data_IF_183427342896
#
_entry.id   IF_183427342896
#
_cell.length_a   1.000
_cell.length_b   1.000
_cell.length_c   1.000
_cell.angle_alpha   90.00
_cell.angle_beta   90.00
_cell.angle_gamma   90.00
#
_symmetry.space_group_name_H-M   'P 1'
#
loop_
_entity.id
_entity.type
_entity.pdbx_description
1 polymer ?
#
# COMPACT_ATOMS: atom_id res chain seq x y z
N UNK A 1 18.16 0.98 -55.20
CA UNK A 1 17.16 0.09 -54.43
C UNK A 1 18.63 -0.29 -53.33
N UNK A 2 18.20 0.50 -52.43
CA UNK A 2 18.76 0.46 -51.28
C UNK A 2 17.99 -1.12 -50.17
N UNK A 3 18.41 -2.47 -50.55
CA UNK A 3 18.05 -3.30 -49.06
C UNK A 3 18.37 -2.65 -48.25
N UNK A 4 17.08 -2.55 -47.07
CA UNK A 4 16.19 -1.84 -46.05
C UNK A 4 16.40 -3.62 -45.44
N UNK A 5 16.97 -3.77 -44.98
CA UNK A 5 17.30 -5.22 -43.67
C UNK A 5 16.21 -4.68 -42.65
N UNK A 6 15.12 -5.40 -43.13
CA UNK A 6 14.22 -5.74 -41.28
C UNK A 6 15.04 -6.15 -40.20
N UNK A 7 15.19 -5.43 -39.58
CA UNK A 7 15.50 -5.78 -38.05
C UNK A 7 14.96 -6.45 -36.97
N UNK A 8 15.24 -8.19 -37.62
CA UNK A 8 14.42 -8.82 -37.20
C UNK A 8 14.44 -8.76 -35.43
N UNK A 9 13.67 -8.52 -34.64
CA UNK A 9 14.27 -8.53 -33.12
C UNK A 9 13.21 -10.00 -32.44
N UNK A 10 14.89 -10.44 -31.70
CA UNK A 10 14.27 -11.62 -31.17
C UNK A 10 14.35 -11.64 -30.26
N UNK A 11 13.27 -12.15 -29.16
CA UNK A 11 12.90 -12.15 -27.68
C UNK A 11 13.86 -13.08 -26.91
N UNK A 12 14.61 -13.89 -27.25
CA UNK A 12 16.40 -14.30 -26.76
C UNK A 12 17.40 -13.31 -26.51
N UNK A 13 17.05 -12.67 -27.56
CA UNK A 13 18.15 -11.25 -27.25
C UNK A 13 18.04 -10.06 -26.31
N UNK A 14 16.41 -9.98 -26.41
CA UNK A 14 16.11 -8.58 -25.91
C UNK A 14 16.29 -8.98 -24.03
N UNK A 15 15.64 -10.24 -23.49
CA UNK A 15 15.65 -11.08 -22.52
C UNK A 15 17.47 -11.03 -22.19
N UNK A 16 17.98 -10.50 -23.31
CA UNK A 16 19.85 -10.31 -22.65
C UNK A 16 20.41 -8.98 -22.34
N UNK A 17 19.48 -8.11 -22.85
CA UNK A 17 19.59 -6.73 -23.21
C UNK A 17 19.71 -6.03 -21.47
N UNK A 18 20.29 -4.91 -21.18
CA UNK A 18 19.73 -4.33 -20.01
C UNK A 18 18.46 -3.44 -20.24
N UNK A 19 17.83 -3.57 -18.97
CA UNK A 19 16.40 -3.66 -19.15
C UNK A 19 16.14 -1.83 -19.35
N UNK A 20 17.06 -1.30 -18.54
CA UNK A 20 17.26 0.10 -18.96
C UNK A 20 17.32 0.49 -20.48
N UNK A 21 17.94 -0.23 -21.18
CA UNK A 21 17.98 -0.02 -23.02
C UNK A 21 16.90 0.03 -23.41
N UNK A 22 16.04 -1.54 -22.80
CA UNK A 22 15.11 -1.87 -23.30
C UNK A 22 13.76 -0.56 -23.45
N UNK A 23 13.83 -0.26 -22.47
CA UNK A 23 12.82 0.78 -21.71
C UNK A 23 13.33 2.25 -22.40
N UNK A 24 14.50 2.59 -22.46
CA UNK A 24 14.77 3.62 -23.53
C UNK A 24 14.57 4.11 -24.87
N UNK A 25 14.87 2.31 -25.42
CA UNK A 25 14.70 2.31 -26.90
C UNK A 25 13.02 2.02 -27.17
N UNK A 26 12.48 1.62 -26.49
CA UNK A 26 10.75 1.50 -26.31
C UNK A 26 10.24 2.76 -26.45
N UNK A 27 10.93 3.79 -25.84
CA UNK A 27 10.01 4.93 -25.98
C UNK A 27 10.65 5.77 -27.14
N UNK A 28 11.46 5.85 -28.01
CA UNK A 28 12.00 6.40 -28.84
C UNK A 28 11.92 5.45 -30.39
N UNK A 29 11.54 4.47 -30.48
CA UNK A 29 11.21 3.28 -31.65
C UNK A 29 10.39 2.57 -31.24
N UNK A 30 8.91 2.94 -32.63
CA UNK A 30 7.87 2.35 -32.79
C UNK A 30 7.79 0.80 -32.91
N UNK A 31 8.45 0.65 -33.92
CA UNK A 31 8.82 -0.85 -34.18
C UNK A 31 9.48 -1.52 -33.08
N UNK A 32 10.33 -1.24 -32.14
CA UNK A 32 10.29 -2.04 -30.98
C UNK A 32 9.71 -1.84 -30.15
N UNK A 33 8.70 -0.70 -29.99
CA UNK A 33 7.58 -0.64 -28.79
C UNK A 33 6.59 -2.08 -29.36
N UNK A 34 6.50 -1.52 -30.57
CA UNK A 34 5.30 -3.13 -31.21
C UNK A 34 5.76 -4.37 -31.11
N UNK A 35 7.06 -4.84 -31.30
CA UNK A 35 7.70 -5.76 -30.77
C UNK A 35 7.21 -5.98 -29.54
N UNK A 36 7.63 -5.51 -28.09
CA UNK A 36 7.57 -5.53 -27.00
C UNK A 36 6.44 -5.59 -26.18
N UNK A 37 5.22 -4.79 -27.15
CA UNK A 37 3.93 -4.67 -26.58
C UNK A 37 3.37 -6.34 -27.36
N UNK A 38 3.49 -6.69 -27.86
CA UNK A 38 2.97 -8.20 -28.50
C UNK A 38 3.85 -9.41 -27.42
N UNK A 39 5.01 -9.36 -27.71
CA UNK A 39 6.37 -10.58 -27.53
C UNK A 39 6.25 -10.21 -25.44
N UNK A 40 6.66 -9.20 -24.57
CA UNK A 40 6.32 -8.62 -23.33
C UNK A 40 7.37 -9.49 -23.12
N UNK A 41 8.72 -9.64 -23.58
CA UNK A 41 10.00 -10.78 -23.53
C UNK A 41 10.43 -10.40 -21.87
N UNK A 42 10.30 -9.54 -21.15
CA UNK A 42 10.87 -9.35 -19.96
C UNK A 42 9.79 -9.17 -18.79
N UNK A 43 9.92 -9.63 -17.74
CA UNK A 43 8.83 -9.95 -16.48
C UNK A 43 9.85 -9.16 -15.32
N UNK A 44 8.27 -8.12 -14.89
CA UNK A 44 8.77 -7.46 -13.46
C UNK A 44 8.12 -7.63 -12.56
N UNK A 45 7.91 -6.89 -11.22
CA UNK A 45 7.59 -6.60 -10.56
C UNK A 45 7.16 -4.89 -10.39
N UNK A 46 5.96 -4.61 -10.24
CA UNK A 46 5.88 -3.08 -10.20
C UNK A 46 5.39 -2.65 -9.10
N UNK A 47 6.19 -1.73 -8.52
CA UNK A 47 5.66 -0.53 -7.13
C UNK A 47 5.59 1.08 -7.55
N UNK A 48 4.54 1.21 -7.50
CA UNK A 48 4.64 2.48 -6.91
C UNK A 48 4.38 2.91 -5.78
N UNK A 49 5.35 4.30 -5.61
CA UNK A 49 5.36 4.86 -4.15
C UNK A 49 4.58 6.42 -4.04
N UNK A 50 3.54 6.59 -3.43
CA UNK A 50 3.37 7.74 -3.56
C UNK A 50 2.91 8.50 -2.17
N UNK A 51 4.10 9.33 -1.74
CA UNK A 51 4.73 9.18 -0.45
C UNK A 51 4.98 11.08 -0.32
N UNK A 52 4.90 11.40 1.14
CA UNK A 52 5.22 12.72 1.71
C UNK A 52 6.10 12.86 2.51
N UNK A 53 7.51 13.33 2.11
CA UNK A 53 8.83 13.18 3.12
C UNK A 53 8.61 14.56 4.24
N UNK A 54 8.60 14.70 4.72
CA UNK A 54 8.77 15.65 5.94
C UNK A 54 9.97 16.29 6.22
N UNK A 55 10.55 17.03 5.20
CA UNK A 55 11.85 17.95 5.78
C UNK A 55 11.36 19.31 6.64
N UNK A 56 11.82 19.28 8.08
CA UNK A 56 11.42 20.81 8.37
C UNK A 56 12.53 21.49 8.10
N UNK A 57 12.37 22.43 6.59
CA UNK A 57 13.38 23.41 6.77
C UNK A 57 12.48 24.29 7.05
N UNK A 58 13.91 25.71 7.76
CA UNK A 58 13.55 27.56 7.80
C UNK A 58 13.84 27.84 6.29
N UNK A 59 12.28 28.36 5.27
CA UNK A 59 12.85 28.49 4.26
C UNK A 59 13.14 30.16 4.27
N UNK A 60 14.54 30.48 3.72
CA UNK A 60 15.10 31.94 3.48
C UNK A 60 13.87 32.70 2.90
N UNK A 61 12.66 32.66 2.33
CA UNK A 61 11.72 32.90 1.86
C UNK A 61 10.39 32.29 2.09
N UNK A 62 9.17 33.01 2.64
CA UNK A 62 8.08 32.85 3.00
C UNK A 62 6.91 32.85 2.11
N UNK A 63 6.72 32.20 1.40
CA UNK A 63 5.26 32.82 0.12
C UNK A 63 4.47 33.28 0.88
N UNK A 64 3.72 34.63 0.69
CA UNK A 64 2.45 34.77 1.12
C UNK A 64 1.46 34.37 0.95
N UNK A 65 1.33 33.66 0.21
CA UNK A 65 -0.15 33.04 -0.13
C UNK A 65 0.37 31.13 0.35
N UNK A 66 0.51 30.68 1.01
CA UNK A 66 0.86 29.57 1.58
C UNK A 66 -1.15 28.88 1.89
N UNK A 67 -1.94 27.80 1.81
CA UNK A 67 -2.94 27.68 2.47
C UNK A 67 -2.94 27.33 3.59
N UNK A 68 -4.11 27.41 3.89
CA UNK A 68 -4.15 27.13 5.77
C UNK A 68 -3.63 25.90 6.00
N UNK A 69 -3.42 25.90 7.05
CA UNK A 69 -2.47 24.71 7.42
C UNK A 69 -1.07 24.48 7.25
N UNK A 70 -0.35 25.38 6.68
CA UNK A 70 0.76 25.43 5.98
C UNK A 70 2.30 26.08 6.96
N UNK A 71 1.54 26.80 8.14
CA UNK A 71 1.88 27.32 9.02
C UNK A 71 1.87 26.52 10.45
N UNK A 72 3.00 25.91 11.29
CA UNK A 72 2.81 25.73 12.97
C UNK A 72 2.29 27.23 13.45
N UNK A 73 1.02 27.49 14.43
CA UNK A 73 0.64 28.82 14.80
C UNK A 73 2.43 28.85 15.67
N UNK A 74 2.75 30.45 15.32
CA UNK A 74 3.40 30.82 16.20
C UNK A 74 5.10 30.40 15.90
N UNK A 75 5.47 29.63 14.83
CA UNK A 75 6.59 29.42 14.45
C UNK A 75 6.75 30.07 12.86
N UNK A 76 8.08 30.44 12.66
CA UNK A 76 8.85 30.57 11.34
C UNK A 76 8.83 29.57 10.38
N UNK A 77 8.25 28.22 10.79
CA UNK A 77 8.84 27.27 9.90
C UNK A 77 7.58 27.19 8.68
N UNK A 78 8.51 26.73 7.29
CA UNK A 78 6.91 26.30 6.29
C UNK A 78 7.20 24.84 6.30
N UNK A 79 6.65 24.35 5.73
CA UNK A 79 6.30 22.95 5.50
C UNK A 79 7.07 22.49 4.19
N UNK A 80 7.87 22.24 4.06
CA UNK A 80 8.87 22.18 2.64
C UNK A 80 8.50 20.30 2.46
N UNK A 81 7.23 20.08 1.14
CA UNK A 81 6.84 18.92 1.32
C UNK A 81 8.01 18.47 0.04
N UNK A 82 8.41 17.62 0.78
CA UNK A 82 9.45 16.48 -0.60
C UNK A 82 8.48 15.09 -0.78
N UNK A 83 7.66 15.44 -2.03
CA UNK A 83 6.98 14.49 -1.79
C UNK A 83 8.19 13.08 -2.91
N UNK A 84 8.22 11.92 -2.64
CA UNK A 84 8.32 10.93 -3.11
C UNK A 84 7.31 10.16 -4.00
N UNK A 85 7.35 10.56 -5.24
CA UNK A 85 6.35 9.96 -6.63
C UNK A 85 7.29 8.85 -6.94
N UNK A 86 7.42 7.62 -7.25
CA UNK A 86 8.10 6.79 -7.60
C UNK A 86 7.29 5.90 -8.32
N UNK A 87 7.87 5.52 -9.68
CA UNK A 87 7.65 4.13 -10.02
C UNK A 87 8.64 3.01 -9.81
N UNK A 88 8.93 1.65 -9.66
CA UNK A 88 10.06 1.13 -9.22
C UNK A 88 9.28 -0.41 -9.52
N UNK A 89 10.27 -0.96 -10.22
CA UNK A 89 10.80 -1.97 -11.73
C UNK A 89 11.65 -3.05 -11.18
N UNK A 90 10.56 -4.19 -10.82
CA UNK A 90 12.17 -5.46 -10.06
C UNK A 90 11.91 -6.47 -10.96
N UNK A 91 12.87 -6.44 -11.76
CA UNK A 91 12.54 -7.24 -12.93
C UNK A 91 13.39 -8.60 -12.64
N UNK A 92 12.57 -10.01 -13.02
CA UNK A 92 12.62 -11.54 -12.36
C UNK A 92 13.70 -12.04 -13.02
N UNK A 93 13.96 -12.93 -13.16
CA UNK A 93 14.99 -13.75 -13.73
C UNK A 93 16.13 -13.52 -14.30
N UNK A 94 16.66 -13.41 -15.19
CA UNK A 94 17.94 -12.90 -16.02
C UNK A 94 19.04 -12.19 -14.64
N UNK A 95 17.89 -10.86 -14.93
CA UNK A 95 18.81 -9.63 -14.79
C UNK A 95 18.78 -9.09 -13.35
N UNK A 96 17.67 -9.72 -12.37
CA UNK A 96 17.61 -9.14 -10.61
C UNK A 96 17.95 -8.01 -10.64
N UNK A 97 17.70 -7.30 -11.22
CA UNK A 97 17.72 -5.55 -11.12
C UNK A 97 16.94 -4.47 -10.93
N UNK A 98 16.73 -3.89 -10.36
CA UNK A 98 15.39 -2.85 -10.05
C UNK A 98 15.82 -1.90 -11.10
N UNK A 99 15.06 -1.07 -11.99
CA UNK A 99 15.23 0.13 -12.50
C UNK A 99 13.76 1.34 -11.89
N UNK A 100 14.10 2.30 -11.52
CA UNK A 100 13.35 3.38 -11.13
C UNK A 100 13.10 4.74 -11.66
N UNK A 101 11.59 5.14 -11.87
CA UNK A 101 11.43 6.30 -12.24
C UNK A 101 10.93 7.08 -10.94
N UNK A 102 11.92 8.46 -10.60
CA UNK A 102 11.45 9.33 -9.88
C UNK A 102 11.42 10.79 -10.07
N UNK A 103 10.65 11.38 -9.12
CA UNK A 103 10.23 12.28 -9.49
C UNK A 103 11.33 13.15 -8.12
N UNK A 104 12.55 13.89 -8.75
CA UNK A 104 13.68 14.22 -8.14
C UNK A 104 12.90 16.20 -7.97
N UNK A 105 13.33 16.00 -6.50
CA UNK A 105 13.79 17.43 -6.29
C UNK A 105 14.59 18.48 -6.50
N UNK A 106 14.54 19.39 -7.21
CA UNK A 106 15.60 20.30 -7.18
C UNK A 106 16.56 20.65 -6.32
N UNK A 107 17.41 19.72 -5.13
CA UNK A 107 17.85 19.88 -3.91
C UNK A 107 19.06 19.19 -4.26
N UNK A 108 20.30 19.48 -4.30
CA UNK A 108 21.45 19.04 -4.17
C UNK A 108 22.51 18.08 -5.13
N UNK A 109 21.96 18.50 -6.35
CA UNK A 109 22.92 18.36 -7.29
C UNK A 109 24.13 19.06 -7.35
N UNK A 110 25.31 19.04 -6.78
CA UNK A 110 26.57 19.87 -7.18
C UNK A 110 26.51 19.95 -8.30
N UNK A 111 26.53 21.40 -9.16
CA UNK A 111 26.21 22.07 -9.91
C UNK A 111 25.09 22.50 -10.72
N UNK A 112 25.07 23.82 -10.20
CA UNK A 112 23.65 24.64 -10.45
C UNK A 112 22.18 24.03 -11.25
N UNK A 113 21.43 24.01 -10.67
CA UNK A 113 20.11 23.62 -11.04
C UNK A 113 19.74 24.53 -12.09
N UNK A 114 19.48 24.43 -13.16
CA UNK A 114 18.73 25.23 -13.95
C UNK A 114 17.20 24.83 -13.91
N UNK A 115 16.64 25.85 -13.01
CA UNK A 115 15.40 25.57 -12.67
C UNK A 115 14.55 25.64 -14.04
N UNK A 116 13.97 25.16 -14.30
CA UNK A 116 12.50 24.94 -15.20
C UNK A 116 11.95 25.66 -15.07
N UNK A 117 11.28 26.56 -15.77
CA UNK A 117 10.06 27.68 -15.13
C UNK A 117 8.78 26.84 -15.04
N UNK A 118 8.11 27.75 -14.92
CA UNK A 118 6.29 27.33 -14.62
C UNK A 118 6.45 27.32 -16.74
N UNK A 119 5.31 25.76 -16.79
CA UNK A 119 5.35 25.84 -18.20
C UNK A 119 6.51 25.24 -19.23
N UNK A 120 7.39 24.77 -18.77
CA UNK A 120 8.53 24.00 -19.43
C UNK A 120 8.33 22.98 -19.35
N UNK A 121 8.57 22.08 -20.84
CA UNK A 121 8.29 19.95 -20.49
C UNK A 121 9.21 19.89 -19.47
N UNK A 122 8.67 18.51 -18.62
CA UNK A 122 9.18 17.67 -17.81
C UNK A 122 9.89 16.68 -18.95
N UNK A 123 11.33 16.71 -18.48
CA UNK A 123 12.37 15.92 -19.00
C UNK A 123 12.71 14.78 -17.62
N UNK A 124 13.14 13.87 -18.88
CA UNK A 124 13.55 12.51 -18.26
C UNK A 124 15.47 12.26 -18.02
N UNK A 125 15.80 11.89 -17.69
CA UNK A 125 16.88 11.62 -17.43
C UNK A 125 17.25 10.32 -16.90
N UNK A 126 18.29 9.77 -17.82
CA UNK A 126 19.03 8.22 -17.77
C UNK A 126 20.07 8.47 -16.33
N UNK A 127 19.98 8.06 -15.48
CA UNK A 127 21.08 7.76 -14.42
C UNK A 127 21.46 6.35 -14.61
N UNK A 128 22.67 5.78 -13.70
CA UNK A 128 23.18 4.36 -13.52
C UNK A 128 22.05 3.55 -13.64
N UNK A 129 20.82 3.82 -12.18
CA UNK A 129 20.07 3.07 -12.73
C UNK A 129 18.65 3.39 -12.43
N UNK A 130 18.92 4.35 -13.30
CA UNK A 130 16.94 5.32 -12.91
C UNK A 130 16.78 5.99 -13.82
N UNK A 131 15.45 6.47 -14.33
CA UNK A 131 15.44 7.64 -15.26
C UNK A 131 14.59 8.37 -14.14
N UNK A 132 15.22 9.45 -13.93
CA UNK A 132 14.95 10.93 -13.16
C UNK A 132 14.23 11.54 -14.12
N UNK A 133 13.17 12.03 -13.47
CA UNK A 133 11.81 13.02 -14.24
C UNK A 133 12.16 14.31 -13.75
N UNK A 134 12.58 15.54 -14.29
CA UNK A 134 12.91 16.48 -13.46
C UNK A 134 12.08 17.82 -14.60
N UNK A 135 11.36 19.01 -13.70
CA UNK A 135 11.12 19.83 -14.29
C UNK A 135 9.68 19.74 -12.92
N UNK A 136 9.57 19.38 -12.60
CA UNK A 136 8.70 19.65 -10.85
C UNK A 136 9.42 21.26 -10.53
N UNK A 137 8.34 21.93 -10.52
CA UNK A 137 8.57 23.07 -9.59
C UNK A 137 7.87 23.50 -8.48
N UNK A 138 8.90 23.32 -7.45
CA UNK A 138 8.12 22.89 -5.81
C UNK A 138 6.75 23.60 -5.21
N UNK A 139 5.87 24.43 -6.78
CA UNK A 139 5.09 25.11 -6.50
C UNK A 139 3.54 24.90 -6.91
N UNK A 140 3.98 23.53 -7.70
CA UNK A 140 2.71 22.69 -8.40
C UNK A 140 2.40 21.77 -7.22
N UNK A 141 2.51 21.17 -6.39
CA UNK A 141 2.53 21.04 -5.20
C UNK A 141 0.72 21.59 -4.27
N UNK A 142 1.07 22.79 -4.80
CA UNK A 142 -0.09 23.88 -4.41
C UNK A 142 -0.58 24.54 -5.62
N UNK A 143 -0.98 23.73 -6.39
CA UNK A 143 -2.13 24.10 -8.16
C UNK A 143 -2.75 22.81 -7.83
N UNK A 144 -3.99 22.97 -8.78
CA UNK A 144 -4.87 22.03 -8.60
C UNK A 144 -4.43 20.68 -9.50
N UNK A 145 -3.78 21.13 -10.66
CA UNK A 145 -3.06 20.82 -11.71
C UNK A 145 -1.71 19.49 -11.63
N UNK A 146 -1.97 18.20 -10.95
CA UNK A 146 -1.18 17.42 -10.57
C UNK A 146 -0.13 17.17 -11.73
N UNK A 147 0.35 17.56 -12.76
CA UNK A 147 0.88 17.01 -13.86
C UNK A 147 2.12 15.81 -13.58
N UNK A 148 2.61 15.80 -12.57
CA UNK A 148 3.25 15.15 -12.38
C UNK A 148 3.07 13.67 -11.64
N UNK A 149 1.44 13.44 -11.27
CA UNK A 149 1.21 12.46 -11.48
C UNK A 149 0.50 11.78 -12.72
N UNK A 150 0.04 12.73 -13.73
CA UNK A 150 -0.37 12.67 -14.84
C UNK A 150 1.16 11.80 -15.93
N UNK A 151 1.75 12.51 -15.59
CA UNK A 151 3.46 12.10 -16.31
C UNK A 151 3.72 10.53 -15.99
N UNK A 152 3.23 10.54 -14.26
CA UNK A 152 3.65 9.02 -13.81
C UNK A 152 2.80 8.44 -13.95
N UNK A 153 1.36 8.24 -14.55
CA UNK A 153 0.20 7.55 -14.85
C UNK A 153 0.50 7.07 -16.55
N UNK A 154 0.79 8.09 -17.02
CA UNK A 154 1.74 7.95 -18.63
C UNK A 154 2.72 6.90 -18.57
N UNK A 155 3.92 7.19 -17.74
CA UNK A 155 4.70 5.94 -17.54
C UNK A 155 4.55 4.61 -16.95
N UNK A 156 3.78 4.82 -16.33
CA UNK A 156 2.83 3.68 -15.86
C UNK A 156 2.58 2.59 -17.13
N UNK A 157 1.40 3.09 -17.87
CA UNK A 157 0.71 2.73 -19.07
C UNK A 157 1.78 1.88 -19.80
N UNK A 158 2.71 2.76 -20.37
CA UNK A 158 4.01 2.41 -21.44
C UNK A 158 4.66 1.33 -20.62
N UNK A 159 4.98 1.19 -19.69
CA UNK A 159 5.37 0.16 -19.01
C UNK A 159 4.73 -1.06 -18.91
N UNK A 160 2.93 -1.00 -18.60
CA UNK A 160 2.13 -2.52 -19.26
C UNK A 160 2.20 -2.81 -19.98
N UNK A 161 2.21 -1.55 -20.92
CA UNK A 161 1.94 -1.86 -22.66
C UNK A 161 3.40 -2.76 -22.59
N UNK A 162 4.87 -2.73 -22.67
CA UNK A 162 5.87 -3.04 -22.93
C UNK A 162 6.64 -4.29 -22.12
N UNK A 163 5.76 -4.47 -21.15
CA UNK A 163 6.73 -5.46 -19.92
C UNK A 163 5.53 -6.19 -19.50
N UNK A 164 5.46 -7.94 -19.09
CA UNK A 164 4.89 -8.80 -18.73
C UNK A 164 4.97 -8.45 -16.80
N UNK A 165 4.14 -7.83 -16.51
CA UNK A 165 4.24 -7.86 -14.78
C UNK A 165 3.82 -8.08 -14.24
N UNK A 166 4.13 -9.17 -13.36
CA UNK A 166 3.89 -10.25 -12.59
C UNK A 166 3.07 -9.84 -11.13
N UNK A 167 3.45 -8.39 -10.77
CA UNK A 167 2.79 -8.36 -9.34
C UNK A 167 2.64 -7.20 -9.33
N UNK A 168 1.90 -6.32 -8.34
CA UNK A 168 1.79 -5.13 -8.26
C UNK A 168 1.98 -4.61 -6.90
N UNK A 169 2.39 -4.01 -6.72
CA UNK A 169 2.35 -2.96 -5.27
C UNK A 169 2.48 -1.60 -5.07
N UNK A 170 1.32 -1.53 -3.99
CA UNK A 170 1.18 0.35 -4.39
C UNK A 170 1.39 0.31 -2.19
N UNK A 171 2.23 1.45 -2.44
CA UNK A 171 2.50 2.24 -1.23
C UNK A 171 2.56 3.88 -1.23
N UNK A 172 1.56 3.97 -0.27
CA UNK A 172 1.01 5.26 0.14
C UNK A 172 1.06 5.95 1.11
N UNK A 173 1.91 6.96 1.13
CA UNK A 173 2.79 7.69 2.51
C UNK A 173 1.84 9.15 2.97
N UNK A 174 0.78 9.56 2.50
CA UNK A 174 0.15 10.84 1.88
C UNK A 174 0.68 11.64 1.19
N UNK A 175 -0.49 12.42 0.42
CA UNK A 175 -0.51 13.33 -0.79
C UNK A 175 -1.13 13.91 -0.31
N UNK A 176 -0.80 15.61 -0.53
CA UNK A 176 -1.82 16.92 -0.01
C UNK A 176 -2.78 16.74 -1.85
N UNK A 177 -3.92 16.79 -1.30
CA UNK A 177 -5.20 16.82 -1.98
C UNK A 177 -5.41 16.04 -3.12
N UNK A 178 -4.96 14.97 -2.82
CA UNK A 178 -4.90 13.35 -3.35
C UNK A 178 -5.73 12.42 -2.71
N UNK A 179 -6.47 12.20 -3.90
CA UNK A 179 -7.76 10.94 -3.40
C UNK A 179 -7.43 9.52 -3.88
N UNK A 180 -6.42 8.98 -3.01
CA UNK A 180 -6.02 7.95 -3.10
C UNK A 180 -6.65 6.58 -3.98
N UNK A 181 -8.31 6.44 -3.54
CA UNK A 181 -9.31 5.58 -4.46
C UNK A 181 -9.91 5.95 -5.57
N UNK A 182 -9.45 7.06 -6.13
CA UNK A 182 -9.80 7.65 -6.88
C UNK A 182 -8.68 7.58 -8.27
N UNK A 183 -6.90 7.22 -7.47
CA UNK A 183 -5.96 7.26 -8.65
C UNK A 183 -5.87 6.25 -9.42
N UNK A 184 -4.77 6.79 -10.55
CA UNK A 184 -4.34 5.91 -11.49
C UNK A 184 -4.09 4.33 -11.13
N UNK A 185 -3.27 3.81 -10.13
CA UNK A 185 -3.12 2.62 -9.87
C UNK A 185 -4.48 2.07 -9.72
N UNK A 186 -5.56 2.08 -9.33
CA UNK A 186 -6.47 1.46 -9.32
C UNK A 186 -7.47 1.31 -10.37
N UNK A 187 -7.16 2.43 -11.24
CA UNK A 187 -7.45 2.23 -12.82
C UNK A 187 -6.61 1.56 -14.01
N UNK A 188 -5.48 0.87 -13.72
CA UNK A 188 -4.61 0.23 -14.01
C UNK A 188 -4.94 -1.26 -13.62
N UNK A 189 -5.10 -1.66 -12.50
CA UNK A 189 -5.21 -2.89 -11.85
C UNK A 189 -6.24 -2.99 -10.65
N UNK A 190 -6.73 -3.81 -10.36
CA UNK A 190 -7.46 -4.55 -9.44
C UNK A 190 -6.51 -5.38 -8.39
N UNK A 191 -5.74 -6.07 -8.97
CA UNK A 191 -5.20 -6.99 -8.26
C UNK A 191 -4.03 -6.62 -7.68
N UNK A 192 -3.34 -6.70 -6.41
CA UNK A 192 -2.64 -6.15 -5.78
C UNK A 192 -1.60 -7.01 -4.89
N UNK A 193 -0.48 -7.72 -5.07
CA UNK A 193 -0.03 -8.48 -4.07
C UNK A 193 0.40 -7.75 -3.00
N UNK A 194 0.80 -6.24 -2.71
CA UNK A 194 0.42 -5.75 -1.39
C UNK A 194 0.23 -3.79 -1.71
N UNK A 195 -0.65 -3.73 -0.48
CA UNK A 195 -0.86 -2.41 -0.70
C UNK A 195 -0.63 -2.05 1.26
N UNK A 196 -0.36 -0.84 1.00
CA UNK A 196 0.41 -0.50 2.42
C UNK A 196 -0.85 1.48 2.08
N UNK A 197 -1.16 1.70 3.21
CA UNK A 197 -1.84 3.00 3.50
C UNK A 197 -1.35 3.87 4.46
N UNK A 198 -0.51 4.45 4.74
CA UNK A 198 -0.11 5.35 5.84
C UNK A 198 -0.37 6.74 6.00
N UNK A 199 -1.02 7.14 6.51
CA UNK A 199 -1.70 8.58 6.89
C UNK A 199 -0.89 8.98 7.53
N UNK A 200 -0.63 10.97 7.82
CA UNK A 200 -0.14 11.30 8.88
C UNK A 200 -1.10 11.43 9.93
N UNK A 201 -0.61 11.79 11.36
CA UNK A 201 -0.88 11.98 12.35
C UNK A 201 -2.39 12.87 12.56
N UNK A 202 -2.04 13.83 12.00
CA UNK A 202 -3.10 14.52 11.95
C UNK A 202 -3.85 14.63 10.28
N UNK A 203 -4.03 13.88 9.62
CA UNK A 203 -4.54 13.46 8.51
C UNK A 203 -5.61 12.42 9.03
N UNK A 204 -6.68 12.73 8.74
CA UNK A 204 -8.39 11.67 8.93
C UNK A 204 -8.34 11.55 7.78
N UNK A 205 -8.66 10.33 7.28
CA UNK A 205 -9.39 9.82 6.33
C UNK A 205 -11.33 8.96 6.53
N UNK A 206 -11.74 9.42 5.73
CA UNK A 206 -13.17 9.83 5.57
C UNK A 206 -13.67 8.10 5.51
N UNK A 207 -14.12 7.41 6.37
CA UNK A 207 -15.02 6.06 6.18
C UNK A 207 -15.31 5.54 5.12
N UNK A 208 -15.72 6.81 4.23
CA UNK A 208 -15.97 6.25 3.25
C UNK A 208 -14.97 6.36 1.56
N UNK A 209 -13.89 6.64 1.93
CA UNK A 209 -12.68 6.70 0.46
C UNK A 209 -12.32 5.42 1.52
N UNK A 210 -12.19 5.13 2.52
CA UNK A 210 -11.39 3.69 2.81
C UNK A 210 -12.22 3.03 2.18
N UNK A 211 -14.05 2.67 2.06
CA UNK A 211 -14.86 1.89 1.81
C UNK A 211 -14.64 1.79 0.23
N UNK A 212 -14.15 3.03 -0.48
CA UNK A 212 -14.45 3.23 -2.33
C UNK A 212 -12.72 2.47 -2.31
N UNK A 213 -11.81 2.85 -1.56
CA UNK A 213 -10.48 1.87 -1.88
C UNK A 213 -10.22 0.45 -1.31
N UNK A 214 -11.46 -0.15 -0.41
CA UNK A 214 -11.16 -1.30 -0.09
C UNK A 214 -12.00 -2.02 -1.48
N UNK A 215 -13.02 -1.47 -1.88
CA UNK A 215 -14.18 -1.56 -2.98
C UNK A 215 -12.74 -1.99 -4.61
N UNK A 216 -12.79 -0.75 -4.90
CA UNK A 216 -11.34 -0.95 -5.81
C UNK A 216 -10.41 -1.86 -6.06
N UNK A 217 -9.76 -2.55 -4.81
CA UNK A 217 -9.11 -3.55 -5.18
C UNK A 217 -9.47 -4.74 -4.73
N UNK A 218 -9.64 -5.79 -5.81
CA UNK A 218 -10.43 -6.88 -5.26
C UNK A 218 -10.17 -7.97 -4.84
N UNK A 219 -8.43 -8.63 -5.53
CA UNK A 219 -7.61 -9.50 -5.22
C UNK A 219 -6.35 -9.22 -4.48
N UNK A 220 -6.21 -9.06 -3.19
CA UNK A 220 -5.30 -7.92 -2.26
C UNK A 220 -4.87 -9.61 -1.56
N UNK A 221 -3.25 -9.38 -1.89
CA UNK A 221 -3.11 -10.90 -0.87
C UNK A 221 -2.44 -9.91 0.50
N UNK A 222 -1.49 -8.95 0.38
CA UNK A 222 -1.35 -8.16 1.76
C UNK A 222 -1.83 -6.65 1.58
N UNK A 223 -2.53 -6.56 2.88
CA UNK A 223 -3.29 -5.05 3.27
C UNK A 223 -2.84 -4.38 4.06
N UNK A 224 -1.99 -3.26 4.34
CA UNK A 224 -1.54 -3.00 5.73
C UNK A 224 -1.70 -1.69 5.92
N UNK A 225 -2.29 -1.14 6.93
CA UNK A 225 -3.19 0.21 7.04
C UNK A 225 -2.99 0.86 8.31
N UNK A 226 -2.43 2.23 8.20
CA UNK A 226 -1.58 2.67 8.74
C UNK A 226 -2.33 4.25 9.39
N UNK A 227 -3.70 4.33 9.50
CA UNK A 227 -5.11 5.51 9.24
C UNK A 227 -5.28 5.69 10.76
N UNK A 228 -5.48 6.80 10.63
CA UNK A 228 -6.70 7.16 11.34
C UNK A 228 -8.18 7.99 10.53
N UNK A 229 -9.59 7.21 11.22
CA UNK A 229 -10.25 7.30 10.49
C UNK A 229 -11.59 9.01 11.20
N UNK A 230 -11.78 10.09 10.34
CA UNK A 230 -13.06 10.73 10.67
C UNK A 230 -14.05 10.17 11.60
N UNK A 231 -13.93 10.41 12.79
CA UNK A 231 -14.98 10.45 13.56
C UNK A 231 -16.25 10.29 12.94
N UNK A 232 -17.15 9.33 13.30
CA UNK A 232 -18.99 9.37 12.41
C UNK A 232 -19.65 9.62 13.72
N UNK A 233 -20.59 10.75 13.25
CA UNK A 233 -21.79 10.48 14.23
C UNK A 233 -22.77 9.36 14.28
N UNK A 234 -22.62 8.21 12.84
CA UNK A 234 -23.93 7.84 12.85
C UNK A 234 -23.50 6.20 12.98
N UNK A 235 -24.23 5.31 13.00
CA UNK A 235 -23.54 3.60 13.24
C UNK A 235 -23.17 3.58 11.53
N UNK A 236 -22.17 2.95 11.31
CA UNK A 236 -21.35 3.01 9.62
C UNK A 236 -21.78 1.17 9.75
N UNK A 237 -22.43 1.13 7.77
CA UNK A 237 -22.00 -0.39 7.80
C UNK A 237 -20.48 -0.56 7.52
N UNK A 238 -20.20 -2.03 8.24
CA UNK A 238 -19.34 -3.02 8.42
C UNK A 238 -18.71 -2.43 7.25
N UNK A 239 -16.90 -2.13 7.21
CA UNK A 239 -15.82 -2.83 6.33
C UNK A 239 -15.73 -4.08 5.63
N UNK A 240 -15.65 -4.28 4.47
CA UNK A 240 -15.10 -5.55 4.60
C UNK A 240 -13.80 -5.61 3.53
N UNK A 241 -12.78 -6.38 3.91
CA UNK A 241 -11.46 -6.79 3.62
C UNK A 241 -11.22 -7.70 2.91
N UNK A 242 -11.13 -7.73 1.30
CA UNK A 242 -11.06 -8.61 0.82
C UNK A 242 -9.76 -9.17 0.17
N UNK A 243 -8.93 -9.28 1.55
CA UNK A 243 -7.56 -9.95 1.55
C UNK A 243 -6.85 -10.92 1.81
N UNK A 244 -5.94 -11.81 1.85
CA UNK A 244 -5.30 -12.89 2.50
C UNK A 244 -4.77 -12.37 3.64
N UNK A 245 -3.89 -11.22 3.85
CA UNK A 245 -3.33 -11.06 5.04
C UNK A 245 -4.13 -9.81 5.80
N UNK A 246 -4.42 -9.11 6.50
CA UNK A 246 -5.01 -7.90 7.15
C UNK A 246 -3.76 -7.48 8.55
N UNK A 247 -3.10 -6.58 8.17
CA UNK A 247 -2.69 -5.62 8.83
C UNK A 247 -3.04 -4.30 9.50
N UNK A 248 -3.40 -4.20 10.49
CA UNK A 248 -3.96 -2.50 10.74
C UNK A 248 -3.01 -2.14 11.76
N UNK A 249 -2.73 -1.41 11.85
CA UNK A 249 -1.91 -0.13 13.23
C UNK A 249 -2.83 0.80 13.13
N UNK A 250 -3.10 1.28 14.45
CA UNK A 250 -3.50 2.10 15.24
C UNK A 250 -5.63 2.07 14.34
N UNK A 251 -5.80 0.80 15.30
CA UNK A 251 -6.75 0.72 15.10
C UNK A 251 -8.06 0.42 15.91
N UNK A 252 -8.02 1.57 16.67
CA UNK A 252 -8.94 2.04 17.43
C UNK A 252 -10.50 2.18 17.11
N UNK A 253 -10.52 2.48 15.63
CA UNK A 253 -11.60 2.63 14.67
C UNK A 253 -12.62 1.29 14.23
N UNK A 254 -11.69 0.12 14.63
CA UNK A 254 -11.90 -1.26 14.06
C UNK A 254 -13.30 -1.76 14.95
N UNK A 255 -14.28 -2.41 14.44
CA UNK A 255 -15.27 -3.24 15.35
C UNK A 255 -14.81 -4.49 14.82
N UNK A 256 -15.32 -5.61 15.58
CA UNK A 256 -15.46 -6.71 15.58
C UNK A 256 -15.89 -7.02 14.07
N UNK A 257 -17.29 -6.33 13.87
CA UNK A 257 -18.32 -6.90 13.07
C UNK A 257 -17.31 -6.56 11.65
N UNK A 258 -16.12 -5.22 11.22
CA UNK A 258 -15.54 -5.13 9.96
C UNK A 258 -14.28 -6.29 10.09
N UNK A 259 -13.95 -7.11 11.15
CA UNK A 259 -13.60 -8.05 10.99
C UNK A 259 -14.04 -9.34 10.72
N UNK A 260 -15.56 -9.66 11.32
CA UNK A 260 -15.99 -11.10 10.79
C UNK A 260 -16.55 -10.97 9.30
N UNK A 261 -16.82 -9.89 8.42
CA UNK A 261 -16.85 -9.82 7.25
C UNK A 261 -15.99 -10.11 6.58
N UNK A 262 -14.52 -10.10 7.06
CA UNK A 262 -13.29 -10.32 6.45
C UNK A 262 -13.30 -12.20 6.02
N UNK A 263 -12.70 -12.08 4.35
CA UNK A 263 -12.18 -13.24 3.81
C UNK A 263 -10.76 -13.69 4.28
N UNK A 264 -10.14 -13.35 5.03
CA UNK A 264 -8.51 -12.80 5.32
C UNK A 264 -8.34 -14.03 6.10
N UNK A 265 -7.05 -14.77 5.80
CA UNK A 265 -5.87 -15.90 6.55
C UNK A 265 -5.50 -15.51 8.00
N UNK A 266 -4.85 -13.98 7.60
CA UNK A 266 -3.90 -13.99 8.74
C UNK A 266 -4.84 -12.58 9.34
N UNK A 267 -4.72 -12.35 10.27
CA UNK A 267 -5.05 -11.01 10.75
C UNK A 267 -4.59 -10.57 11.77
N UNK A 268 -3.45 -9.00 12.09
CA UNK A 268 -3.13 -8.17 12.99
C UNK A 268 -4.04 -7.00 13.33
N UNK A 269 -4.51 -6.83 14.05
CA UNK A 269 -4.86 -5.23 14.24
C UNK A 269 -4.31 -4.99 16.06
N UNK A 270 -3.73 -3.58 16.04
CA UNK A 270 -3.09 -2.87 17.18
C UNK A 270 -3.86 -1.23 17.68
N UNK A 271 -3.94 -1.62 18.77
CA UNK A 271 -5.19 -0.48 19.53
C UNK A 271 -6.44 -0.53 19.28
N UNK A 272 -7.18 -1.61 18.90
CA UNK A 272 -8.89 -2.04 18.79
C UNK A 272 -9.71 -2.09 20.51
N UNK A 273 -10.38 -1.58 20.50
CA UNK A 273 -11.02 -1.48 21.14
C UNK A 273 -12.10 -3.17 21.63
N UNK A 274 -12.15 -4.22 22.46
CA UNK A 274 -12.23 -5.05 22.36
C UNK A 274 -13.53 -5.24 23.74
N UNK A 275 -14.50 -6.13 23.56
CA UNK A 275 -14.90 -6.44 24.77
C UNK A 275 -14.63 -7.94 24.94
N UNK A 276 -15.51 -8.63 25.80
CA UNK A 276 -15.26 -10.33 26.53
C UNK A 276 -16.39 -10.90 25.62
N UNK A 277 -17.72 -10.53 25.12
CA UNK A 277 -18.49 -10.71 24.37
C UNK A 277 -18.17 -10.71 22.93
N UNK A 278 -17.27 -10.02 22.54
CA UNK A 278 -16.93 -9.81 21.42
C UNK A 278 -15.93 -11.21 21.11
N UNK A 279 -14.84 -10.89 21.79
CA UNK A 279 -14.24 -11.85 22.23
C UNK A 279 -14.37 -13.51 21.76
N UNK A 280 -15.46 -13.77 22.60
CA UNK A 280 -16.15 -15.06 23.02
C UNK A 280 -16.95 -15.20 21.87
N UNK A 281 -17.88 -14.39 20.77
CA UNK A 281 -17.77 -14.09 19.38
C UNK A 281 -17.51 -14.66 18.47
N UNK A 282 -16.15 -13.81 18.32
CA UNK A 282 -15.16 -14.26 17.32
C UNK A 282 -14.78 -16.06 17.20
N UNK A 283 -14.83 -16.62 18.72
CA UNK A 283 -14.28 -17.86 18.78
C UNK A 283 -15.56 -19.03 18.48
N UNK A 284 -16.80 -18.46 18.87
CA UNK A 284 -17.73 -18.98 18.72
C UNK A 284 -18.25 -18.88 16.93
N UNK A 285 -17.59 -18.18 16.43
CA UNK A 285 -18.34 -17.77 15.22
C UNK A 285 -17.50 -18.84 14.20
N UNK A 286 -16.16 -18.87 14.62
CA UNK A 286 -15.28 -19.71 14.16
C UNK A 286 -15.28 -21.27 14.23
N UNK A 287 -15.68 -21.53 15.55
CA UNK A 287 -16.25 -22.57 15.61
C UNK A 287 -17.17 -23.50 14.59
N UNK A 288 -18.48 -22.88 14.26
CA UNK A 288 -19.81 -22.87 13.65
C UNK A 288 -18.90 -22.59 12.45
N UNK A 289 -17.64 -22.79 12.09
CA UNK A 289 -17.46 -22.35 10.65
C UNK A 289 -18.22 -21.07 9.80
N UNK A 290 -19.00 -20.37 10.60
CA UNK A 290 -19.46 -18.61 10.17
C UNK A 290 -18.05 -18.10 9.33
N UNK A 291 -17.98 -17.17 10.45
CA UNK A 291 -17.24 -15.92 10.09
C UNK A 291 -15.57 -16.60 10.09
N UNK A 292 -14.58 -15.91 9.86
CA UNK A 292 -13.35 -16.72 10.16
C UNK A 292 -12.95 -17.59 9.39
N UNK A 293 -13.62 -18.61 8.60
CA UNK A 293 -13.35 -19.60 8.01
C UNK A 293 -12.30 -20.13 7.59
N UNK A 294 -11.48 -19.09 6.95
CA UNK A 294 -10.27 -18.90 6.06
C UNK A 294 -8.70 -18.95 7.14
N UNK A 295 -9.49 -18.44 8.58
CA UNK A 295 -8.43 -17.91 9.21
C UNK A 295 -7.38 -19.10 9.37
N UNK A 296 -6.30 -18.68 9.45
CA UNK A 296 -5.00 -19.20 10.08
C UNK A 296 -4.49 -18.73 11.58
N UNK A 297 -4.23 -17.23 11.44
CA UNK A 297 -3.66 -16.81 12.42
C UNK A 297 -4.57 -15.66 13.05
N UNK A 298 -4.54 -15.30 13.85
CA UNK A 298 -5.00 -13.77 14.16
C UNK A 298 -4.64 -13.37 15.67
N UNK A 299 -3.70 -11.86 15.53
CA UNK A 299 -3.24 -11.18 17.03
C UNK A 299 -4.13 -10.20 16.79
N UNK A 300 -4.53 -9.81 17.74
CA UNK A 300 -5.32 -8.51 18.15
C UNK A 300 -5.18 -7.43 19.55
N UNK A 301 -4.18 -7.18 19.76
CA UNK A 301 -3.59 -5.96 20.35
C UNK A 301 -4.40 -4.98 21.14
N UNK A 302 -4.76 -5.01 22.23
CA UNK A 302 -5.87 -4.16 22.70
C UNK A 302 -6.11 -2.63 22.95
N UNK A 303 -6.55 -1.54 22.94
CA UNK A 303 -6.22 -0.42 24.00
C UNK A 303 -6.68 -0.64 25.44
N UNK A 304 -7.72 -1.52 25.43
CA UNK A 304 -8.30 -1.75 27.05
C UNK A 304 -8.50 -2.76 27.70
N UNK A 305 -8.39 -3.37 28.46
CA UNK A 305 -8.16 -4.21 29.55
C UNK A 305 -9.24 -5.38 29.27
N UNK A 306 -9.07 -6.66 28.83
CA UNK A 306 -9.50 -8.01 28.82
C UNK A 306 -9.38 -8.80 30.17
N UNK A 307 -10.25 -8.28 30.66
CA UNK A 307 -9.73 -10.01 32.09
C UNK A 307 -10.43 -10.50 31.98
N UNK A 308 -10.63 -11.68 32.82
CA UNK A 308 -11.27 -12.79 32.62
C UNK A 308 -11.85 -13.66 31.44
N UNK A 309 -11.51 -13.26 30.42
CA UNK A 309 -11.69 -14.20 29.24
C UNK A 309 -11.27 -15.43 29.15
N UNK A 310 -10.52 -15.58 29.82
CA UNK A 310 -10.46 -17.05 30.27
C UNK A 310 -10.75 -18.17 30.73
N UNK A 311 -11.69 -17.71 32.03
CA UNK A 311 -12.51 -18.26 32.79
C UNK A 311 -14.04 -18.31 31.76
N UNK A 312 -14.33 -17.31 31.46
CA UNK A 312 -15.91 -17.02 30.28
C UNK A 312 -15.21 -18.24 29.02
N UNK A 313 -14.06 -18.30 28.52
CA UNK A 313 -13.98 -19.44 27.57
C UNK A 313 -14.09 -20.92 28.62
N UNK A 314 -13.71 -21.26 29.26
CA UNK A 314 -13.84 -22.36 29.78
C UNK A 314 -15.05 -23.08 30.23
N UNK A 315 -16.14 -21.77 30.81
CA UNK A 315 -17.91 -22.07 30.44
C UNK A 315 -17.86 -22.08 29.65
N UNK A 316 -17.74 -21.10 28.42
CA UNK A 316 -18.64 -21.25 27.37
C UNK A 316 -18.28 -22.58 26.12
N UNK A 317 -17.02 -23.13 26.37
CA UNK A 317 -16.34 -24.20 25.29
C UNK A 317 -15.57 -25.83 26.11
N UNK A 318 -16.26 -25.60 27.05
CA UNK A 318 -15.86 -26.70 28.27
C UNK A 318 -14.59 -27.07 27.91
N UNK A 319 -13.02 -25.60 27.79
CA UNK A 319 -11.95 -26.82 27.47
C UNK A 319 -11.53 -26.32 29.16
N UNK A 320 -11.39 -28.11 29.16
CA UNK A 320 -10.84 -28.50 30.20
C UNK A 320 -9.14 -28.37 30.87
N UNK A 321 -8.79 -27.58 32.17
CA UNK A 321 -7.08 -27.41 32.30
C UNK A 321 -6.37 -28.45 31.70
N UNK A 322 -5.41 -28.88 30.78
CA UNK A 322 -4.91 -29.98 31.16
C UNK A 322 -3.59 -30.18 31.77
N UNK A 323 -2.98 -28.90 32.66
CA UNK A 323 -2.25 -29.25 33.83
C UNK A 323 -1.92 -27.95 34.43
N UNK A 324 -2.18 -27.41 35.77
CA UNK A 324 -2.09 -25.91 36.32
C UNK A 324 -1.10 -25.46 36.22
N UNK A 325 0.73 -26.39 35.62
CA UNK A 325 1.66 -25.53 34.72
C UNK A 325 1.42 -24.79 33.56
N UNK A 326 0.87 -25.55 32.43
CA UNK A 326 1.28 -25.49 31.21
C UNK A 326 0.43 -24.75 30.59
N UNK A 327 0.58 -23.32 31.14
CA UNK A 327 0.79 -21.93 30.02
C UNK A 327 -1.06 -21.42 29.57
N UNK A 328 -1.56 -20.53 29.89
CA UNK A 328 -2.89 -19.84 29.47
C UNK A 328 -3.43 -19.91 27.96
N UNK A 329 -2.81 -21.06 27.16
CA UNK A 329 -3.39 -21.99 25.78
C UNK A 329 -4.44 -22.39 25.64
N UNK A 330 -5.34 -22.34 25.62
CA UNK A 330 -6.83 -23.19 25.28
C UNK A 330 -6.98 -23.35 23.74
N UNK A 331 -7.35 -25.14 23.76
CA UNK A 331 -7.86 -25.03 22.50
C UNK A 331 -9.23 -25.53 22.23
N UNK A 332 -9.37 -25.55 20.77
CA UNK A 332 -10.98 -24.72 20.74
C UNK A 332 -11.07 -25.83 18.86
N UNK A 333 -11.78 -27.08 18.93
CA UNK A 333 -11.95 -27.56 18.01
C UNK A 333 -12.97 -27.12 17.09
N UNK A 334 -13.40 -26.84 15.97
CA UNK A 334 -14.04 -26.10 14.73
C UNK A 334 -15.30 -27.29 14.18
N UNK A 335 -16.25 -27.52 14.54
CA UNK A 335 -17.59 -28.15 14.39
C UNK A 335 -16.89 -28.82 12.96
N UNK A 336 -17.63 -28.00 11.76
CA UNK A 336 -16.84 -28.63 10.32
C UNK A 336 -16.39 -28.98 10.11
N UNK A 337 -14.65 -28.98 10.05
CA UNK A 337 -14.08 -29.79 9.44
C UNK A 337 -13.18 -30.13 10.65
N UNK A 338 -12.63 -29.80 12.05
CA UNK A 338 -12.27 -30.50 12.80
C UNK A 338 -10.90 -29.62 12.87
N UNK A 339 -10.66 -29.12 12.23
CA UNK A 339 -9.36 -27.90 12.73
C UNK A 339 -9.43 -27.25 14.31
N UNK A 340 -8.20 -27.46 14.44
CA UNK A 340 -7.99 -26.90 15.99
C UNK A 340 -7.19 -25.64 15.96
N UNK A 341 -8.16 -24.77 16.57
CA UNK A 341 -7.41 -23.59 17.27
C UNK A 341 -6.72 -23.27 18.71
N UNK A 342 -5.86 -23.06 18.45
CA UNK A 342 -5.02 -21.99 20.05
C UNK A 342 -5.27 -20.54 19.99
N UNK A 343 -5.84 -20.55 21.35
CA UNK A 343 -6.23 -19.18 21.91
C UNK A 343 -4.93 -18.97 23.05
N UNK A 344 -4.63 -17.73 22.89
CA UNK A 344 -3.82 -16.95 24.12
C UNK A 344 -3.80 -15.67 23.98
N UNK A 345 -4.75 -15.41 25.92
CA UNK A 345 -5.17 -13.89 25.87
C UNK A 345 -3.86 -13.70 27.07
N UNK A 346 -3.70 -12.64 26.79
CA UNK A 346 -3.30 -11.59 28.08
C UNK A 346 -4.23 -10.35 28.44
N UNK A 347 -3.90 -9.24 29.13
CA UNK A 347 -4.82 -8.43 29.33
C UNK A 347 -5.03 -7.31 28.10
N UNK A 348 -4.05 -7.15 27.29
CA UNK A 348 -4.22 -6.33 26.48
C UNK A 348 -3.91 -7.14 24.74
N UNK A 349 -3.87 -8.45 24.93
CA UNK A 349 -3.68 -8.88 23.71
C UNK A 349 -4.41 -10.59 23.99
N UNK A 350 -4.88 -10.55 22.29
CA UNK A 350 -5.89 -11.55 22.28
C UNK A 350 -5.08 -12.27 20.93
N UNK A 351 -5.29 -13.86 20.95
CA UNK A 351 -4.36 -14.47 20.08
C UNK A 351 -5.29 -15.81 19.38
N UNK A 352 -5.50 -16.00 18.32
CA UNK A 352 -6.22 -17.36 17.62
C UNK A 352 -4.96 -18.14 16.67
N UNK A 353 -4.41 -18.88 16.62
CA UNK A 353 -3.65 -19.70 15.89
C UNK A 353 -4.50 -21.09 15.46
N UNK A 354 -4.40 -21.37 14.17
CA UNK A 354 -5.13 -22.42 14.06
C UNK A 354 -4.41 -23.59 12.79
N UNK A 355 -4.27 -24.52 13.52
CA UNK A 355 -3.77 -25.78 13.04
C UNK A 355 -4.06 -26.45 11.98
#
# INVERSE_FOLDING_TARGET
>A
MSDYEEKEFNVEEIRKMDPMDVIDQSMTSKEFREFLTIHKPLKANLTWTLDTVHQYSIPRFIPTNLPKGTHRRGTHRVFTFDERLILELKFLEEHKKSVRFYFGDQGNTVGEPKVLKYGDPMKMVREEDAFKVIGRSNMEILTRDRHDLLVLECISKHILEILDVQKFHLKYGFLWDFKLEQSFPFKLTKCFESITVQTRYDDQVARNDLRKLLKNATNVKDLELCIELEPTSRPQRPLVFNCESLKIREGDWVETNDLMGASCKKIYVDGMEMSMEEAVRIVKDWRTGGGFRNLESMEIRMSNKLEGIEEEMDKVFGVRKANAQANAQRTVKRVTDGKIASLYSKPHLFTMDVQ
#
